data_IF_518639055561
#
_entry.id   IF_518639055561
#
_cell.length_a   1.000
_cell.length_b   1.000
_cell.length_c   1.000
_cell.angle_alpha   90.00
_cell.angle_beta   90.00
_cell.angle_gamma   90.00
#
_symmetry.space_group_name_H-M   'P 1'
#
loop_
_entity.id
_entity.type
_entity.pdbx_description
1 polymer ?
#
# COMPACT_ATOMS: atom_id res chain seq x y z
N UNK A 1 8.32 24.37 -4.09
CA UNK A 1 8.97 23.22 -3.31
C UNK A 1 8.78 21.73 -3.78
N UNK A 2 7.50 21.48 -2.33
CA UNK A 2 6.83 20.13 -3.03
C UNK A 2 6.54 19.83 -3.70
N UNK A 3 5.77 20.62 -4.79
CA UNK A 3 5.14 19.81 -6.12
C UNK A 3 6.49 19.51 -6.61
N UNK A 4 7.49 20.17 -6.88
CA UNK A 4 8.89 19.53 -7.84
C UNK A 4 9.55 19.14 -6.96
N UNK A 5 9.49 18.03 -5.94
CA UNK A 5 10.48 17.29 -5.28
C UNK A 5 9.29 15.90 -4.67
N UNK A 6 8.34 16.34 -5.04
CA UNK A 6 7.47 15.24 -4.46
C UNK A 6 7.47 13.97 -5.48
N UNK A 7 6.89 12.89 -4.94
CA UNK A 7 6.63 11.86 -5.87
C UNK A 7 5.49 11.35 -5.29
N UNK A 8 4.57 10.57 -6.02
CA UNK A 8 3.26 10.04 -5.36
C UNK A 8 3.36 8.63 -6.58
N UNK A 9 2.47 7.60 -6.10
CA UNK A 9 2.33 6.37 -6.50
C UNK A 9 0.68 6.16 -6.05
N UNK A 10 -0.50 5.40 -7.25
CA UNK A 10 -1.24 5.20 -7.36
C UNK A 10 -1.26 4.28 -7.06
N UNK A 11 -1.98 3.66 -5.82
CA UNK A 11 -2.28 1.35 -5.94
C UNK A 11 -3.84 1.26 -6.10
N UNK A 12 -3.76 0.38 -6.88
CA UNK A 12 -5.15 0.07 -7.47
C UNK A 12 -5.16 -1.51 -7.12
N UNK A 13 -6.68 -1.91 -6.75
CA UNK A 13 -6.46 -3.23 -6.64
C UNK A 13 -6.93 -4.16 -7.97
N UNK A 14 -6.48 -5.30 -8.13
CA UNK A 14 -6.30 -5.85 -10.00
C UNK A 14 -7.30 -5.85 -9.92
N UNK A 15 -8.32 -6.92 -8.90
CA UNK A 15 -10.05 -7.44 -8.58
C UNK A 15 -10.68 -5.99 -7.02
N UNK A 16 -11.86 -6.63 -7.40
CA UNK A 16 -12.38 -5.96 -5.81
C UNK A 16 -12.36 -6.96 -4.68
N UNK A 17 -12.18 -7.85 -4.64
CA UNK A 17 -11.88 -8.86 -3.39
C UNK A 17 -10.34 -8.32 -2.93
N UNK A 18 -9.57 -7.95 -3.63
CA UNK A 18 -7.71 -7.35 -3.36
C UNK A 18 -7.87 -5.98 -2.59
N UNK A 19 -9.34 -5.44 -2.56
CA UNK A 19 -9.39 -4.34 -2.23
C UNK A 19 -9.33 -4.22 -0.33
N UNK A 20 -9.76 -5.34 -0.04
CA UNK A 20 -9.44 -5.64 1.63
C UNK A 20 -7.72 -5.20 1.85
N UNK A 21 -7.24 -5.14 0.83
CA UNK A 21 -5.02 -5.41 1.10
C UNK A 21 -5.13 -4.12 1.55
N UNK A 22 -5.60 -3.44 0.30
CA UNK A 22 -5.50 -1.76 0.56
C UNK A 22 -6.20 -0.94 1.35
N UNK A 23 -7.42 -1.38 1.81
CA UNK A 23 -8.36 -1.19 2.78
C UNK A 23 -8.01 -1.05 4.35
N UNK A 24 -7.08 -2.28 4.71
CA UNK A 24 -6.35 -2.36 5.69
C UNK A 24 -5.05 -1.40 6.24
N UNK A 25 -5.67 -1.05 7.34
CA UNK A 25 -5.07 0.14 7.64
C UNK A 25 -2.99 -0.11 8.08
N UNK A 26 -3.01 -1.38 8.52
CA UNK A 26 -1.75 -1.75 8.73
C UNK A 26 -0.91 -2.39 7.37
N UNK A 27 -1.28 -2.84 6.79
CA UNK A 27 -0.86 -2.86 5.59
C UNK A 27 -0.42 -1.47 4.73
N UNK A 28 -1.42 -0.58 4.58
CA UNK A 28 -0.71 1.02 3.85
C UNK A 28 0.22 0.94 4.57
N UNK A 29 0.46 1.25 6.03
CA UNK A 29 1.67 1.79 6.41
C UNK A 29 2.79 0.75 6.78
N UNK A 30 2.91 -0.16 6.01
CA UNK A 30 3.83 -1.12 5.66
C UNK A 30 4.64 -1.16 4.14
N UNK A 31 3.43 -0.95 3.43
CA UNK A 31 3.52 0.08 2.42
C UNK A 31 4.20 1.44 2.10
N UNK A 32 4.20 1.92 2.72
CA UNK A 32 4.67 3.37 3.21
C UNK A 32 6.00 3.51 4.18
N UNK A 33 6.14 2.12 5.28
CA UNK A 33 7.66 1.64 5.61
C UNK A 33 8.47 2.01 4.56
N UNK A 34 8.26 0.61 3.87
CA UNK A 34 8.70 0.30 3.04
C UNK A 34 9.18 1.17 1.87
N UNK A 35 8.62 2.27 1.04
CA UNK A 35 8.52 2.92 0.56
C UNK A 35 9.66 4.47 0.46
N UNK A 36 9.35 4.42 2.10
CA UNK A 36 10.71 5.42 3.04
C UNK A 36 11.36 5.10 3.06
N UNK A 37 11.71 3.69 3.65
CA UNK A 37 13.08 3.02 3.66
C UNK A 37 13.81 2.99 2.29
N UNK A 38 13.33 2.89 1.34
CA UNK A 38 13.98 2.28 0.19
C UNK A 38 14.51 3.83 -0.45
N UNK A 39 13.91 5.10 -0.71
CA UNK A 39 13.90 6.11 -1.49
C UNK A 39 14.80 7.22 -0.55
N UNK A 40 14.73 6.97 0.98
CA UNK A 40 14.39 7.92 2.30
C UNK A 40 13.31 8.95 2.33
N UNK A 41 13.30 9.78 2.86
CA UNK A 41 12.33 10.97 3.34
C UNK A 41 12.95 12.27 3.80
N UNK A 42 13.05 13.10 2.58
CA UNK A 42 13.84 14.11 2.89
C UNK A 42 12.60 15.07 3.86
N UNK A 43 11.36 15.16 3.50
CA UNK A 43 9.91 15.87 4.38
C UNK A 43 8.76 14.80 3.75
N UNK A 44 7.65 15.23 4.53
CA UNK A 44 6.34 14.97 3.97
C UNK A 44 6.42 13.34 3.61
N UNK A 45 5.60 12.56 4.17
CA UNK A 45 5.27 11.44 3.90
C UNK A 45 3.79 11.24 4.40
N UNK A 46 2.68 10.47 3.47
CA UNK A 46 1.60 10.52 3.98
C UNK A 46 0.58 9.48 2.64
N UNK A 47 -0.51 8.63 3.51
CA UNK A 47 -1.08 7.93 2.94
C UNK A 47 -2.73 8.17 2.75
N UNK A 48 -2.94 8.34 1.83
CA UNK A 48 -4.57 9.00 1.47
C UNK A 48 -5.84 7.50 0.84
N UNK A 49 -6.71 7.17 1.60
CA UNK A 49 -7.33 5.94 0.74
C UNK A 49 -8.67 6.60 -0.08
N UNK A 50 -8.87 6.54 -1.04
CA UNK A 50 -9.97 6.92 -1.77
C UNK A 50 -11.38 5.78 -1.27
N UNK A 51 -11.99 5.92 -0.85
CA UNK A 51 -13.22 5.15 -0.45
C UNK A 51 -14.04 4.73 -1.14
N UNK A 52 -14.55 5.73 -2.29
CA UNK A 52 -15.59 5.41 -3.26
C UNK A 52 -14.91 3.97 -4.64
N UNK A 53 -13.47 4.37 -4.82
CA UNK A 53 -12.38 3.83 -5.40
C UNK A 53 -11.95 2.52 -5.18
N UNK A 54 -11.66 2.73 -4.09
CA UNK A 54 -10.48 1.46 -3.05
C UNK A 54 -9.30 1.51 -3.73
N UNK A 55 -8.74 2.95 -4.22
CA UNK A 55 -7.23 3.22 -4.43
C UNK A 55 -6.94 3.11 -3.30
N UNK A 56 -5.39 3.50 -3.39
CA UNK A 56 -4.17 4.27 -1.96
C UNK A 56 -3.32 4.69 -2.24
N UNK A 57 -3.50 6.25 -2.30
CA UNK A 57 -2.05 7.26 -3.02
C UNK A 57 -1.27 7.45 -1.72
N UNK A 58 -0.02 6.96 -2.12
CA UNK A 58 1.13 6.85 -1.64
C UNK A 58 1.79 8.76 -2.10
N UNK A 59 1.87 9.33 -1.16
CA UNK A 59 2.78 10.97 -1.05
C UNK A 59 3.66 11.07 -0.57
N UNK A 60 5.16 11.31 -1.18
CA UNK A 60 6.12 11.95 -0.38
C UNK A 60 6.83 12.65 -1.02
N UNK A 61 7.66 13.27 -0.30
CA UNK A 61 9.01 14.05 -0.72
C UNK A 61 10.02 13.13 -0.46
N UNK A 62 10.74 12.48 -1.13
CA UNK A 62 12.22 11.39 -0.92
C UNK A 62 13.45 12.01 -0.83
N UNK A 63 14.54 11.72 -0.75
CA UNK A 63 16.00 11.67 -0.97
C UNK A 63 16.02 11.64 -2.09
N UNK A 64 16.14 10.11 -2.20
CA UNK A 64 16.20 9.78 -3.67
C UNK A 64 14.95 10.16 -4.98
N UNK A 65 15.11 10.36 -5.82
CA UNK A 65 14.07 10.94 -6.87
C UNK A 65 14.33 9.54 -7.83
N UNK A 66 13.91 7.96 -7.73
CA UNK A 66 13.84 7.22 -7.97
C UNK A 66 12.84 6.69 -8.48
N UNK A 67 11.94 6.27 -9.17
CA UNK A 67 10.22 6.57 -9.50
C UNK A 67 10.28 4.94 -9.95
N UNK A 68 11.23 4.04 -10.61
CA UNK A 68 11.33 2.99 -10.74
C UNK A 68 11.63 1.94 -9.58
N UNK A 69 12.62 2.51 -8.65
CA UNK A 69 12.65 1.73 -7.67
C UNK A 69 11.21 1.68 -6.69
N UNK A 70 11.13 2.96 -6.63
CA UNK A 70 9.76 2.99 -5.56
C UNK A 70 8.54 2.30 -6.21
N UNK A 71 8.10 1.89 -7.34
CA UNK A 71 7.25 1.07 -7.84
C UNK A 71 7.76 -0.51 -7.17
N UNK A 72 8.76 -0.54 -7.77
CA UNK A 72 9.52 -2.19 -7.56
C UNK A 72 9.42 -2.20 -5.76
N UNK A 73 9.36 -1.65 -4.98
CA UNK A 73 9.90 -1.93 -3.40
C UNK A 73 8.06 -1.69 -3.45
N UNK A 74 7.37 -1.52 -3.68
CA UNK A 74 5.42 -0.57 -3.39
C UNK A 74 5.58 -2.40 -3.77
N UNK A 75 5.67 -2.89 -4.79
CA UNK A 75 5.03 -4.20 -5.78
C UNK A 75 5.56 -4.95 -5.05
N UNK A 76 6.95 -4.96 -4.32
CA UNK A 76 6.98 -6.28 -3.33
C UNK A 76 6.76 -6.43 -1.87
N UNK A 77 6.21 -4.90 -1.45
CA UNK A 77 6.14 -5.24 0.08
C UNK A 77 4.79 -6.44 0.72
N UNK A 78 5.53 -6.90 1.46
CA UNK A 78 4.89 -8.20 2.18
C UNK A 78 3.88 -8.13 2.59
N UNK A 79 2.83 -8.34 2.27
CA UNK A 79 1.64 -9.00 2.67
C UNK A 79 1.41 -9.14 4.37
N UNK A 80 0.60 -8.40 5.22
CA UNK A 80 0.72 -8.76 6.43
C UNK A 80 -0.16 -10.30 6.80
N UNK A 81 -0.11 -10.61 7.45
CA UNK A 81 -0.72 -11.64 8.50
C UNK A 81 -2.38 -11.07 8.47
N UNK A 82 -2.65 -10.16 8.79
CA UNK A 82 -4.24 -9.45 9.09
C UNK A 82 -4.87 -9.51 8.07
N UNK A 83 -4.20 -9.53 6.87
CA UNK A 83 -4.57 -9.02 6.13
C UNK A 83 -4.48 -10.26 4.80
N UNK A 84 -3.61 -11.25 5.04
CA UNK A 84 -4.20 -12.43 4.53
C UNK A 84 -5.44 -13.36 5.27
N UNK A 85 -6.64 -12.83 4.72
CA UNK A 85 -7.70 -13.89 4.89
C UNK A 85 -7.81 -14.91 3.98
N UNK A 86 -6.98 -15.82 4.30
CA UNK A 86 -6.65 -17.23 3.69
C UNK A 86 -8.25 -17.31 2.91
N UNK A 87 -7.78 -17.59 1.59
CA UNK A 87 -9.23 -18.10 1.21
C UNK A 87 -9.20 -19.56 1.18
N UNK A 88 -8.80 -20.85 1.94
CA UNK A 88 -8.78 -21.72 2.26
C UNK A 88 -9.98 -21.58 3.77
N UNK A 89 -10.06 -20.12 4.42
CA UNK A 89 -11.08 -19.64 5.76
C UNK A 89 -12.42 -19.49 5.29
N UNK A 90 -11.93 -19.40 3.82
CA UNK A 90 -13.72 -18.53 3.05
C UNK A 90 -14.35 -19.88 2.28
N UNK A 91 -13.69 -21.16 2.30
CA UNK A 91 -14.37 -22.10 1.55
C UNK A 91 -14.21 -22.97 2.72
N UNK A 92 -14.37 -23.00 3.79
CA UNK A 92 -14.92 -23.85 5.01
C UNK A 92 -16.33 -23.44 5.59
N UNK A 93 -16.93 -24.35 4.49
CA UNK A 93 -18.22 -24.66 5.53
C UNK A 93 -18.09 -25.15 7.34
N UNK A 94 -17.51 -24.23 7.87
CA UNK A 94 -17.75 -24.40 9.48
C UNK A 94 -19.42 -23.86 9.86
N UNK A 95 -20.07 -25.19 9.26
CA UNK A 95 -21.30 -24.71 10.10
C UNK A 95 -21.66 -24.71 11.68
N UNK A 96 -21.24 -24.06 12.15
CA UNK A 96 -20.99 -23.91 13.76
C UNK A 96 -22.63 -24.73 14.52
N UNK A 97 -21.59 -26.09 14.83
CA UNK A 97 -22.48 -26.41 16.03
C UNK A 97 -22.42 -26.00 17.48
#
# INVERSE_FOLDING_TARGET
MVLAEGMALVIEPNEEHYRITLDNFGQRKAILFEATRSVGVKRYHYTRKDYESGKTIIVLVPLLRDQEKLISVVRHTPLLESVKKSQSVMKSNVLGD
#
